data_IF_172455132628
#
_entry.id   IF_172455132628
#
_cell.length_a   1.000
_cell.length_b   1.000
_cell.length_c   1.000
_cell.angle_alpha   90.00
_cell.angle_beta   90.00
_cell.angle_gamma   90.00
#
_symmetry.space_group_name_H-M   'P 1'
#
loop_
_entity.id
_entity.type
_entity.pdbx_description
1 polymer ?
#
# COMPACT_ATOMS: atom_id res chain seq x y z
N UNK A 1 22.21 8.91 -7.86
CA UNK A 1 21.61 8.59 -6.77
C UNK A 1 21.28 6.88 -6.76
N UNK A 2 21.36 5.95 -6.02
CA UNK A 2 20.71 4.53 -6.17
C UNK A 2 19.45 5.03 -5.75
N UNK A 3 18.75 4.58 -6.97
CA UNK A 3 16.98 4.29 -7.07
C UNK A 3 16.68 3.29 -5.79
N UNK A 4 15.85 3.65 -5.66
CA UNK A 4 15.27 2.30 -4.35
C UNK A 4 15.26 1.17 -4.92
N UNK A 5 14.91 0.79 -6.59
CA UNK A 5 14.97 -0.24 -6.99
C UNK A 5 15.98 -0.97 -7.76
N UNK A 6 17.26 -0.32 -7.42
CA UNK A 6 18.60 -0.57 -7.36
C UNK A 6 19.24 -1.76 -6.55
N UNK A 7 18.36 -1.23 -4.86
CA UNK A 7 18.13 -2.08 -3.42
C UNK A 7 17.22 -3.13 -3.54
N UNK A 8 16.27 -3.09 -3.77
CA UNK A 8 14.64 -3.66 -4.04
C UNK A 8 14.23 -3.96 -5.08
N UNK A 9 14.47 -5.37 -5.25
CA UNK A 9 14.32 -6.42 -6.28
C UNK A 9 12.60 -6.74 -6.22
N UNK A 10 12.67 -6.91 -5.16
CA UNK A 10 11.26 -7.73 -4.58
C UNK A 10 10.41 -6.85 -3.88
N UNK A 11 9.14 -6.63 -3.73
CA UNK A 11 8.31 -5.99 -2.61
C UNK A 11 7.25 -7.21 -2.40
N UNK A 12 6.83 -7.37 -1.14
CA UNK A 12 5.55 -8.51 -1.38
C UNK A 12 4.47 -7.12 -0.55
N UNK A 13 3.22 -7.57 -0.94
CA UNK A 13 1.75 -6.82 -1.10
C UNK A 13 1.06 -7.40 -0.93
N UNK A 14 -0.10 -7.17 0.54
CA UNK A 14 -1.55 -7.68 0.02
C UNK A 14 -2.34 -6.64 -0.42
N UNK A 15 -3.59 -7.03 -0.65
CA UNK A 15 -4.15 -6.26 -1.88
C UNK A 15 -5.19 -5.86 -0.67
N UNK A 16 -5.73 -4.13 -0.10
CA UNK A 16 -6.75 -4.40 0.97
C UNK A 16 -8.17 -5.05 0.87
N UNK A 17 -8.08 -6.19 0.10
CA UNK A 17 -9.44 -6.32 -0.01
C UNK A 17 -10.60 -6.66 1.32
N UNK A 18 -10.04 -7.27 1.97
CA UNK A 18 -10.97 -7.21 3.85
C UNK A 18 -10.60 -5.63 4.48
N UNK A 19 -9.97 -4.56 3.94
CA UNK A 19 -9.17 -4.02 4.76
C UNK A 19 -10.58 -2.44 5.12
N UNK A 20 -10.49 -2.89 6.97
CA UNK A 20 -11.11 -1.91 7.55
C UNK A 20 -10.37 -1.37 8.98
N UNK A 21 -11.27 -0.32 9.66
CA UNK A 21 -10.58 -0.11 11.13
C UNK A 21 -11.63 -1.02 12.13
N UNK A 22 -11.62 -1.95 12.86
CA UNK A 22 -12.65 -2.80 13.52
C UNK A 22 -11.73 -2.46 14.99
N UNK A 23 -10.84 -2.14 15.06
CA UNK A 23 -10.37 -1.94 16.35
C UNK A 23 -9.35 -0.83 16.25
N UNK A 24 -8.93 -0.54 17.68
CA UNK A 24 -8.01 0.77 17.94
C UNK A 24 -6.57 0.43 18.64
N UNK A 25 -5.49 0.28 17.86
CA UNK A 25 -4.20 -0.31 18.97
C UNK A 25 -2.91 0.57 18.48
N UNK A 26 -3.28 1.97 17.71
CA UNK A 26 -2.93 2.81 18.09
C UNK A 26 -3.85 4.01 17.62
N UNK A 27 -2.78 5.95 17.93
CA UNK A 27 -3.85 6.85 18.12
C UNK A 27 -4.15 7.28 16.56
N UNK A 28 -4.00 6.54 15.77
CA UNK A 28 -4.71 7.13 14.30
C UNK A 28 -5.50 5.90 13.91
N UNK A 29 -6.09 5.01 14.24
CA UNK A 29 -7.23 4.09 14.08
C UNK A 29 -8.38 4.66 14.82
N UNK A 30 -9.25 4.50 13.77
CA UNK A 30 -10.89 5.16 13.85
C UNK A 30 -11.19 5.55 12.64
N UNK A 31 -12.71 5.92 12.71
CA UNK A 31 -13.01 6.53 11.55
C UNK A 31 -14.16 5.54 11.01
N UNK A 32 -14.67 5.73 9.27
CA UNK A 32 -14.72 4.93 8.43
C UNK A 32 -13.87 4.72 7.28
N UNK A 33 -13.88 3.67 6.61
CA UNK A 33 -13.03 3.43 5.74
C UNK A 33 -13.65 3.44 4.33
N UNK A 34 -13.14 4.45 3.89
CA UNK A 34 -13.81 4.22 2.06
C UNK A 34 -13.14 3.01 1.01
N UNK A 35 -13.20 2.14 1.05
CA UNK A 35 -12.79 1.09 0.40
C UNK A 35 -12.49 1.23 -1.06
N UNK A 36 -13.16 1.68 -2.00
CA UNK A 36 -13.11 2.41 -3.17
C UNK A 36 -11.80 3.02 -3.17
N UNK A 37 -11.56 3.96 -2.14
CA UNK A 37 -10.50 4.87 -1.97
C UNK A 37 -9.18 4.33 -1.51
N UNK A 38 -9.23 3.40 -0.86
CA UNK A 38 -8.00 2.41 -0.21
C UNK A 38 -8.01 1.59 -1.56
N UNK A 39 -8.59 0.96 -2.44
CA UNK A 39 -8.44 0.32 -3.41
C UNK A 39 -7.16 0.81 -4.23
N UNK A 40 -8.27 1.99 -5.17
CA UNK A 40 -7.22 3.17 -5.61
C UNK A 40 -5.94 3.45 -4.96
N UNK A 41 -6.16 3.62 -4.62
CA UNK A 41 -4.88 4.34 -3.75
C UNK A 41 -3.79 3.19 -3.47
N UNK A 42 -4.16 2.03 -3.41
CA UNK A 42 -3.14 0.78 -2.96
C UNK A 42 -2.63 0.71 -4.70
N UNK A 43 -3.21 0.74 -5.80
CA UNK A 43 -3.37 0.42 -7.11
C UNK A 43 -2.04 1.06 -7.41
N UNK A 44 -2.35 2.88 -6.91
CA UNK A 44 -1.73 3.55 -7.07
C UNK A 44 -0.15 3.43 -7.00
N UNK A 45 -0.52 3.23 -5.63
CA UNK A 45 1.53 2.66 -4.67
C UNK A 45 1.82 1.43 -5.26
N UNK A 46 1.29 0.42 -5.81
CA UNK A 46 1.40 -0.72 -6.18
C UNK A 46 2.67 -0.54 -7.66
N UNK A 47 1.44 0.44 -8.92
CA UNK A 47 1.92 0.93 -9.95
C UNK A 47 2.80 1.76 -9.85
N UNK A 48 3.32 2.75 -9.06
CA UNK A 48 4.51 3.33 -8.69
C UNK A 48 5.63 2.30 -8.52
N UNK A 49 5.54 1.84 -7.48
CA UNK A 49 6.81 0.72 -7.13
C UNK A 49 6.91 -0.28 -8.66
N UNK A 50 5.98 -0.66 -9.13
CA UNK A 50 6.31 -1.78 -10.63
C UNK A 50 7.10 -0.75 -11.39
N UNK A 51 6.62 0.64 -11.72
CA UNK A 51 7.18 1.66 -12.80
C UNK A 51 9.10 2.00 -12.26
N UNK A 52 9.26 1.37 -11.25
CA UNK A 52 10.57 1.83 -10.95
C UNK A 52 11.42 0.26 -10.97
N UNK A 53 10.48 -0.56 -11.77
CA UNK A 53 11.13 -1.95 -12.68
C UNK A 53 11.41 -3.21 -10.84
N UNK A 54 10.76 -2.77 -9.86
CA UNK A 54 10.64 -3.81 -8.83
C UNK A 54 9.94 -4.64 -9.15
N UNK A 55 9.80 -5.98 -8.48
CA UNK A 55 8.54 -7.08 -9.18
C UNK A 55 7.61 -7.21 -7.47
#
# INVERSE_FOLDING_TARGET
>A
MSSAAHLLKRVLMVPPKHFTVEYAINPWMGGVVDQQKAQTQWDGLKNAIEKQGVQ
#
